data_IF_780749383440
#
_entry.id   IF_780749383440
#
_cell.length_a   1.000
_cell.length_b   1.000
_cell.length_c   1.000
_cell.angle_alpha   90.00
_cell.angle_beta   90.00
_cell.angle_gamma   90.00
#
_symmetry.space_group_name_H-M   'P 1'
#
loop_
_entity.id
_entity.type
_entity.pdbx_description
1 polymer ?
#
# COMPACT_ATOMS: atom_id res chain seq x y z
N UNK A 1 -2.68 -32.45 10.17
CA UNK A 1 -2.64 -31.16 9.97
C UNK A 1 -4.34 -30.55 10.34
N UNK A 2 -4.42 -30.19 11.68
CA UNK A 2 -5.47 -29.54 11.91
C UNK A 2 -5.49 -28.13 10.83
N UNK A 3 -6.68 -27.92 10.21
CA UNK A 3 -6.78 -26.63 9.31
C UNK A 3 -6.51 -25.38 10.55
N UNK A 4 -6.16 -24.06 9.72
CA UNK A 4 -5.90 -23.19 10.97
C UNK A 4 -6.76 -22.66 11.23
N UNK A 5 -7.52 -22.43 12.85
CA UNK A 5 -8.37 -21.80 12.73
C UNK A 5 -8.24 -20.72 12.57
N UNK A 6 -9.39 -20.00 11.97
CA UNK A 6 -10.03 -18.41 11.81
C UNK A 6 -9.75 -17.74 12.81
N UNK A 7 -8.98 -16.32 12.44
CA UNK A 7 -9.39 -15.61 13.88
C UNK A 7 -10.65 -14.38 13.28
N UNK A 8 -11.01 -13.33 14.02
CA UNK A 8 -11.73 -12.55 13.77
C UNK A 8 -11.44 -11.33 14.82
N UNK A 9 -11.80 -9.95 14.28
CA UNK A 9 -11.60 -8.77 14.95
C UNK A 9 -13.24 -7.94 14.71
N UNK A 10 -12.81 -7.24 16.15
CA UNK A 10 -14.52 -6.52 15.91
C UNK A 10 -14.28 -5.34 16.41
N UNK A 11 -14.89 -4.08 15.84
CA UNK A 11 -15.19 -2.97 16.06
C UNK A 11 -16.11 -2.11 15.83
N UNK A 12 -17.35 -1.00 15.93
CA UNK A 12 -18.04 -0.09 15.52
C UNK A 12 -17.73 -0.16 14.11
N UNK A 13 -18.73 0.12 13.06
CA UNK A 13 -18.44 0.47 11.53
C UNK A 13 -18.07 2.19 12.15
N UNK A 14 -16.99 2.29 11.25
CA UNK A 14 -16.70 3.51 10.99
C UNK A 14 -17.07 4.34 10.52
N UNK A 15 -18.41 5.58 11.23
CA UNK A 15 -18.81 6.34 10.06
C UNK A 15 -18.08 7.32 9.78
N UNK A 16 -17.17 7.83 10.97
CA UNK A 16 -16.58 8.80 10.28
C UNK A 16 -15.53 8.78 9.15
N UNK A 17 -14.87 7.46 9.29
CA UNK A 17 -14.42 7.38 7.76
C UNK A 17 -14.92 7.27 6.58
N UNK A 18 -16.37 6.80 6.63
CA UNK A 18 -17.22 6.72 5.48
C UNK A 18 -17.31 7.94 4.97
N UNK A 19 -17.71 9.20 6.19
CA UNK A 19 -17.77 10.18 5.87
C UNK A 19 -17.00 11.06 5.07
N UNK A 20 -15.28 10.68 5.55
CA UNK A 20 -14.09 11.37 5.00
C UNK A 20 -13.71 10.70 3.81
N UNK A 21 -14.43 9.61 3.34
CA UNK A 21 -14.18 8.80 2.57
C UNK A 21 -15.24 9.73 1.14
N UNK A 22 -16.53 9.75 1.64
CA UNK A 22 -17.30 10.29 0.67
C UNK A 22 -17.08 11.85 0.55
N UNK A 23 -16.62 12.80 1.16
CA UNK A 23 -15.88 13.72 0.96
C UNK A 23 -14.65 13.97 0.20
N UNK A 24 -14.39 13.37 0.19
CA UNK A 24 -12.69 13.11 -0.43
C UNK A 24 -12.57 13.35 -1.78
N UNK A 25 -12.10 14.84 -1.42
CA UNK A 25 -11.39 14.94 -3.37
C UNK A 25 -9.97 15.05 -3.33
N UNK A 26 -9.14 14.21 -4.46
CA UNK A 26 -8.18 14.52 -4.64
C UNK A 26 -8.04 14.79 -5.80
N UNK A 27 -6.93 14.34 -6.99
CA UNK A 27 -6.21 14.29 -8.33
C UNK A 27 -7.45 13.98 -8.96
N UNK A 28 -7.10 14.74 -10.49
CA UNK A 28 -8.30 14.03 -11.39
C UNK A 28 -7.72 12.24 -11.89
N UNK A 29 -9.15 11.69 -12.02
CA UNK A 29 -8.47 10.23 -12.33
C UNK A 29 -8.59 9.79 -11.09
N UNK A 30 -8.24 9.97 -10.10
CA UNK A 30 -8.83 9.19 -8.79
C UNK A 30 -9.84 9.09 -8.25
N UNK A 31 -10.84 7.67 -8.03
CA UNK A 31 -12.00 7.23 -7.15
C UNK A 31 -11.44 6.23 -6.01
N UNK A 32 -12.26 6.94 -4.86
CA UNK A 32 -11.97 6.78 -3.66
C UNK A 32 -13.33 6.29 -3.16
N UNK A 33 -13.40 5.08 -2.33
CA UNK A 33 -14.69 4.33 -1.68
C UNK A 33 -14.44 3.10 -0.89
N UNK A 34 -15.44 2.72 0.27
CA UNK A 34 -15.11 2.15 1.12
C UNK A 34 -16.19 0.58 0.59
N UNK A 35 -15.85 -0.81 0.72
CA UNK A 35 -16.73 -1.88 0.29
C UNK A 35 -16.32 -2.87 1.14
N UNK A 36 -17.70 -3.91 1.29
CA UNK A 36 -16.84 -5.33 2.29
C UNK A 36 -16.13 -6.33 1.04
N UNK A 37 -15.30 -6.80 0.74
CA UNK A 37 -14.87 -6.97 -0.17
C UNK A 37 -13.61 -8.18 0.29
N UNK A 38 -13.69 -9.39 -0.71
CA UNK A 38 -12.42 -10.56 -0.73
C UNK A 38 -11.48 -9.92 -1.30
N UNK A 39 -10.25 -9.60 -0.55
CA UNK A 39 -9.38 -8.51 -1.34
C UNK A 39 -8.09 -9.77 -1.48
N UNK A 40 -8.55 -11.35 -0.94
CA UNK A 40 -7.43 -12.07 -1.17
C UNK A 40 -8.51 -13.53 -1.15
N UNK A 41 -8.23 -13.85 -2.40
CA UNK A 41 -9.04 -15.12 -2.23
C UNK A 41 -8.33 -16.75 -1.92
N UNK A 42 -8.89 -17.38 -1.37
CA UNK A 42 -8.81 -18.62 -0.97
C UNK A 42 -7.86 -19.69 -2.16
N UNK A 43 -8.01 -19.42 -3.52
CA UNK A 43 -7.23 -19.32 -4.46
C UNK A 43 -5.87 -18.92 -5.15
N UNK A 44 -5.89 -17.68 -4.15
CA UNK A 44 -4.60 -17.01 -4.31
C UNK A 44 -3.42 -17.62 -4.04
N UNK A 45 -3.71 -17.58 -2.36
CA UNK A 45 -2.71 -17.94 -1.46
C UNK A 45 -3.40 -18.62 -0.17
N UNK A 46 -2.60 -19.05 0.45
CA UNK A 46 -2.93 -19.75 1.54
C UNK A 46 -4.13 -19.22 2.99
N UNK A 47 -4.96 -18.76 2.33
CA UNK A 47 -6.34 -18.61 2.94
C UNK A 47 -7.10 -17.44 2.09
N UNK A 48 -7.98 -16.95 3.05
CA UNK A 48 -8.42 -16.20 2.50
C UNK A 48 -8.53 -14.67 3.19
N UNK A 49 -8.43 -13.73 2.30
CA UNK A 49 -8.71 -12.00 3.35
C UNK A 49 -9.67 -11.46 3.10
N UNK A 50 -10.83 -10.79 4.00
CA UNK A 50 -11.62 -10.38 3.32
C UNK A 50 -12.10 -8.99 4.47
N UNK A 51 -13.41 -8.23 4.01
CA UNK A 51 -13.57 -7.57 5.36
C UNK A 51 -13.87 -5.76 4.47
N UNK A 52 -14.62 -5.35 5.46
CA UNK A 52 -14.56 -3.63 5.11
C UNK A 52 -12.94 -3.45 4.69
N UNK A 53 -13.06 -2.74 3.45
CA UNK A 53 -11.65 -2.27 2.65
C UNK A 53 -12.11 -0.49 2.04
N UNK A 54 -10.48 -0.01 2.05
CA UNK A 54 -10.83 1.05 1.19
C UNK A 54 -10.30 0.73 -0.14
N UNK A 55 -10.73 1.10 -1.35
CA UNK A 55 -9.92 1.10 -2.29
C UNK A 55 -9.85 2.51 -2.85
N UNK A 56 -8.53 2.33 -3.29
CA UNK A 56 -8.38 4.10 -4.10
C UNK A 56 -7.81 3.34 -5.79
N UNK A 57 -8.68 3.52 -6.46
CA UNK A 57 -8.62 3.52 -8.26
C UNK A 57 -7.79 5.02 -8.56
N UNK A 58 -6.47 4.52 -9.17
CA UNK A 58 -5.78 5.46 -9.88
C UNK A 58 -6.06 5.46 -11.70
N UNK A 59 -6.28 6.50 -12.43
CA UNK A 59 -5.74 6.18 -13.98
C UNK A 59 -4.61 6.73 -13.87
N UNK A 60 -3.65 5.71 -14.58
CA UNK A 60 -2.25 5.59 -14.90
C UNK A 60 -1.75 4.74 -16.28
N UNK A 61 -0.67 4.68 -16.34
CA UNK A 61 -0.19 3.85 -17.41
C UNK A 61 0.59 2.94 -17.14
N UNK A 62 0.84 1.72 -17.90
CA UNK A 62 1.70 0.79 -17.86
C UNK A 62 2.84 1.26 -17.77
N UNK A 63 3.69 0.99 -16.74
CA UNK A 63 4.95 1.45 -16.07
C UNK A 63 5.58 0.60 -17.28
N UNK A 64 5.40 0.03 -17.52
CA UNK A 64 5.90 -0.92 -19.05
C UNK A 64 5.94 -0.53 -20.57
N UNK A 65 6.70 -0.71 -21.42
CA UNK A 65 6.19 -0.01 -22.77
C UNK A 65 5.40 -1.60 -23.55
N UNK A 66 3.85 -0.70 -24.12
CA UNK A 66 4.29 -0.01 -24.73
C UNK A 66 3.22 1.11 -24.19
N UNK A 67 3.38 1.45 -22.29
CA UNK A 67 2.72 2.51 -21.72
C UNK A 67 1.35 2.65 -21.93
N UNK A 68 0.21 1.58 -22.45
CA UNK A 68 -1.12 1.75 -22.61
C UNK A 68 -1.55 2.66 -21.40
N UNK A 69 -2.93 3.04 -21.13
CA UNK A 69 -3.93 3.90 -20.11
C UNK A 69 -4.17 2.85 -19.50
N UNK A 70 -4.30 2.51 -18.25
CA UNK A 70 -4.72 1.42 -17.11
C UNK A 70 -5.58 2.04 -16.26
N UNK A 71 -6.28 1.29 -15.42
CA UNK A 71 -6.65 1.67 -14.18
C UNK A 71 -6.05 0.88 -13.07
N UNK A 72 -5.51 1.07 -12.25
CA UNK A 72 -4.73 0.40 -11.20
C UNK A 72 -5.91 1.03 -9.78
N UNK A 73 -6.35 -0.60 -9.12
CA UNK A 73 -6.93 -0.62 -7.71
C UNK A 73 -6.07 -0.97 -6.97
N UNK A 74 -5.92 -0.37 -5.41
CA UNK A 74 -5.09 -0.14 -4.40
C UNK A 74 -6.13 -0.74 -3.48
N UNK A 75 -6.13 -1.77 -2.27
CA UNK A 75 -7.15 -2.62 -1.76
C UNK A 75 -6.65 -2.45 -0.06
N UNK A 76 -6.96 -1.50 0.80
CA UNK A 76 -6.34 -1.24 2.27
C UNK A 76 -7.46 -1.78 2.88
N UNK A 77 -7.35 -2.59 3.87
CA UNK A 77 -8.06 -3.12 4.91
C UNK A 77 -8.14 -2.51 6.12
N UNK A 78 -9.70 -2.12 6.17
CA UNK A 78 -9.82 -0.92 7.12
C UNK A 78 -9.58 -1.75 8.64
N UNK A 79 -8.63 -1.02 9.67
CA UNK A 79 -8.07 -1.70 11.04
C UNK A 79 -9.78 -2.00 11.50
N UNK A 80 -9.91 -3.14 12.33
CA UNK A 80 -10.94 -2.66 13.39
C UNK A 80 -10.46 -2.08 14.61
N UNK A 81 -11.03 -1.09 14.52
CA UNK A 81 -10.10 0.42 15.72
C UNK A 81 -11.56 1.07 16.01
N UNK A 82 -11.31 1.79 16.80
CA UNK A 82 -12.24 2.73 17.42
C UNK A 82 -11.59 4.24 17.81
N UNK A 83 -11.00 4.35 16.06
CA UNK A 83 -10.92 5.64 16.06
C UNK A 83 -11.59 7.03 16.06
N UNK A 84 -10.98 8.22 16.69
CA UNK A 84 -11.68 9.01 16.10
C UNK A 84 -11.12 9.97 14.92
N UNK A 85 -12.31 10.55 14.90
CA UNK A 85 -12.21 11.25 13.50
C UNK A 85 -11.00 12.03 12.99
N UNK A 86 -10.12 12.61 13.74
CA UNK A 86 -8.61 12.84 13.42
C UNK A 86 -7.71 12.05 13.19
N UNK A 87 -8.08 10.84 13.81
CA UNK A 87 -7.09 9.30 13.54
C UNK A 87 -7.47 8.94 12.34
N UNK A 88 -8.82 8.60 11.97
CA UNK A 88 -9.29 8.02 10.87
C UNK A 88 -8.82 9.14 9.51
N UNK A 89 -8.84 10.97 9.58
CA UNK A 89 -8.67 11.23 8.46
C UNK A 89 -7.10 10.88 8.23
N UNK A 90 -6.12 11.22 9.26
CA UNK A 90 -4.52 10.82 9.07
C UNK A 90 -4.77 9.37 8.36
N UNK A 91 -5.74 8.50 8.93
CA UNK A 91 -4.87 7.02 8.31
C UNK A 91 -5.75 7.21 6.62
N UNK A 92 -6.75 7.65 6.77
CA UNK A 92 -6.82 8.16 5.00
C UNK A 92 -5.73 9.02 4.23
N UNK A 93 -5.04 9.76 5.00
CA UNK A 93 -4.34 10.50 4.12
C UNK A 93 -3.07 9.50 3.67
N UNK A 94 -2.73 8.82 4.75
CA UNK A 94 -1.74 8.16 4.85
C UNK A 94 -1.84 7.07 3.96
N UNK A 95 -2.79 6.33 3.19
CA UNK A 95 -3.56 5.57 2.32
C UNK A 95 -3.21 6.30 0.84
N UNK A 96 -3.06 7.25 0.86
CA UNK A 96 -3.19 8.14 -0.73
C UNK A 96 -1.22 8.45 -0.66
N UNK A 97 -0.90 8.52 0.55
CA UNK A 97 0.57 8.17 0.08
C UNK A 97 1.05 7.54 -0.29
N UNK A 98 0.91 6.11 0.68
CA UNK A 98 0.83 4.81 0.12
C UNK A 98 0.96 4.20 -1.35
N UNK A 99 -0.20 4.80 -1.70
CA UNK A 99 -0.70 4.52 -3.05
C UNK A 99 0.55 5.60 -4.27
N UNK A 100 1.11 6.73 -4.09
CA UNK A 100 1.79 8.03 -4.27
C UNK A 100 3.12 7.19 -4.31
N UNK A 101 3.44 6.45 -3.57
CA UNK A 101 5.01 5.65 -3.23
C UNK A 101 5.20 4.74 -4.12
N UNK A 102 3.53 4.29 -4.13
CA UNK A 102 3.95 2.98 -4.50
C UNK A 102 4.04 3.08 -6.75
N UNK A 103 3.40 4.17 -6.76
CA UNK A 103 3.34 4.68 -8.24
C UNK A 103 4.73 5.46 -8.63
N UNK A 104 5.04 6.02 -7.71
CA UNK A 104 6.76 6.67 -7.51
C UNK A 104 7.56 5.17 -7.92
N UNK A 105 7.29 4.14 -7.25
CA UNK A 105 8.39 3.38 -7.55
C UNK A 105 8.37 2.24 -8.36
N UNK A 106 6.45 2.32 -9.29
CA UNK A 106 6.77 1.98 -10.73
C UNK A 106 6.82 2.55 -11.47
N UNK A 107 7.13 4.04 -11.67
CA UNK A 107 8.07 4.54 -13.04
C UNK A 107 9.51 5.35 -12.31
N UNK A 108 9.83 5.40 -11.20
CA UNK A 108 11.46 5.45 -10.96
C UNK A 108 12.37 4.50 -11.34
N UNK A 109 12.96 4.77 -12.43
CA UNK A 109 14.52 4.56 -13.53
C UNK A 109 15.33 5.63 -13.56
N UNK A 110 16.49 4.61 -12.83
CA UNK A 110 17.79 5.48 -13.38
C UNK A 110 18.55 4.66 -14.05
N UNK A 111 19.04 4.78 -15.19
CA UNK A 111 19.54 4.28 -16.25
C UNK A 111 19.60 3.06 -16.77
N UNK A 112 17.93 3.01 -17.01
CA UNK A 112 17.39 2.00 -17.02
C UNK A 112 16.99 0.88 -16.30
N UNK A 113 17.32 1.05 -15.16
CA UNK A 113 17.22 -0.01 -13.74
C UNK A 113 16.14 0.67 -12.86
N UNK A 114 15.08 -0.24 -12.52
CA UNK A 114 14.29 0.46 -11.08
C UNK A 114 14.83 -0.17 -10.31
N UNK A 115 15.43 0.77 -9.02
CA UNK A 115 16.33 0.38 -8.08
C UNK A 115 15.14 -0.23 -6.72
N UNK A 116 13.87 0.49 -6.79
CA UNK A 116 13.01 0.73 -5.88
C UNK A 116 11.83 0.09 -6.10
N UNK A 117 11.59 -0.94 -7.39
CA UNK A 117 10.53 -1.51 -7.85
C UNK A 117 9.42 -2.08 -6.39
N UNK A 118 8.46 -1.83 -6.54
CA UNK A 118 7.16 -2.00 -5.91
C UNK A 118 7.57 -3.78 -5.62
N UNK A 119 7.19 -4.28 -4.15
CA UNK A 119 7.00 -5.67 -3.96
C UNK A 119 6.31 -6.56 -3.92
N UNK A 120 5.71 -6.60 -4.88
CA UNK A 120 4.77 -7.66 -5.60
C UNK A 120 4.66 -8.79 -5.48
N UNK A 121 5.73 -9.53 -4.60
CA UNK A 121 5.82 -10.95 -4.17
C UNK A 121 4.81 -11.54 -3.38
N UNK A 122 4.37 -12.50 -3.19
CA UNK A 122 3.30 -13.33 -2.25
C UNK A 122 3.96 -12.94 -0.72
N UNK A 123 2.79 -12.31 -0.46
CA UNK A 123 2.76 -11.86 1.16
C UNK A 123 4.17 -10.51 1.96
N UNK A 124 4.20 -10.22 0.59
CA UNK A 124 5.49 -8.79 0.71
C UNK A 124 3.70 -7.82 0.74
N UNK A 125 4.41 -6.43 1.55
CA UNK A 125 3.75 -4.98 1.50
C UNK A 125 4.40 -4.43 0.15
N UNK A 126 3.09 -4.03 -1.13
CA UNK A 126 3.57 -3.46 -2.05
C UNK A 126 4.29 -1.92 -1.99
N UNK A 127 3.56 -1.47 -0.76
CA UNK A 127 3.99 0.02 -0.24
C UNK A 127 5.04 0.70 0.23
N UNK A 128 5.85 -0.87 0.84
CA UNK A 128 7.13 -0.42 1.27
C UNK A 128 8.53 0.16 0.06
N UNK A 129 9.13 0.47 0.80
CA UNK A 129 10.54 0.78 -0.23
C UNK A 129 11.67 -0.37 0.49
N UNK A 130 11.45 -1.41 -0.06
CA UNK A 130 12.41 -2.42 0.27
C UNK A 130 13.65 -1.82 -0.39
N UNK A 131 14.74 -1.30 0.50
CA UNK A 131 16.31 -1.46 -0.44
C UNK A 131 16.43 -2.17 0.24
N UNK A 132 17.57 -3.69 -1.37
CA UNK A 132 18.48 -4.04 -1.15
C UNK A 132 19.26 -3.32 0.12
N UNK A 133 19.68 -4.31 1.02
CA UNK A 133 19.90 -3.91 2.62
C UNK A 133 21.33 -3.07 1.92
N UNK A 134 21.69 -1.64 2.50
CA UNK A 134 22.74 -0.89 2.91
C UNK A 134 23.58 -1.97 3.50
N UNK A 135 24.60 -1.88 2.88
CA UNK A 135 25.57 -3.13 3.60
C UNK A 135 26.61 -2.74 4.82
N UNK A 136 27.35 -3.40 5.72
CA UNK A 136 27.39 -2.96 6.87
C UNK A 136 28.71 -1.73 6.35
N UNK A 137 29.22 -1.68 5.46
CA UNK A 137 29.83 -0.73 5.04
C UNK A 137 28.83 0.72 4.71
N UNK A 138 28.26 0.40 4.00
CA UNK A 138 26.88 1.64 3.50
C UNK A 138 26.86 2.16 4.89
N UNK A 139 25.86 1.57 6.07
CA UNK A 139 25.81 1.90 7.21
C UNK A 139 27.07 2.48 8.22
N UNK A 140 28.06 2.01 7.65
CA UNK A 140 28.76 2.92 8.11
C UNK A 140 30.03 4.22 7.68
N UNK A 141 29.24 4.04 6.16
CA UNK A 141 29.68 5.20 5.40
C UNK A 141 28.95 6.50 5.72
N UNK A 142 30.07 7.93 6.46
CA UNK A 142 29.72 9.23 6.54
C UNK A 142 29.23 9.83 5.80
N UNK A 143 28.98 10.87 5.85
CA UNK A 143 28.26 11.83 4.58
C UNK A 143 29.20 12.40 4.03
N UNK A 144 30.53 12.61 4.49
CA UNK A 144 31.65 12.51 3.57
C UNK A 144 32.12 11.68 2.82
N UNK A 145 31.60 10.23 2.75
CA UNK A 145 31.83 8.84 1.95
C UNK A 145 32.96 8.14 2.68
N UNK A 146 33.32 8.30 4.25
CA UNK A 146 34.06 7.73 4.51
C UNK A 146 33.72 7.08 5.25
N UNK A 147 34.03 5.64 5.34
CA UNK A 147 33.65 4.12 6.18
C UNK A 147 34.10 4.04 7.70
N UNK A 148 33.45 4.43 8.75
CA UNK A 148 34.15 4.84 9.82
C UNK A 148 34.22 2.87 10.66
N UNK A 149 34.81 3.14 11.93
CA UNK A 149 35.29 1.76 12.45
C UNK A 149 33.91 1.53 13.05
N UNK A 150 34.03 0.60 14.01
CA UNK A 150 32.78 0.12 14.24
C UNK A 150 32.92 0.35 16.11
#
# INVERSE_FOLDING_TARGET
MTEPASMTQTAPFPVDLQQLVEQCTYREGWVVYLADEVRDPASTHAGESRGLTLSIITDTVNSYPPHQPMRVRHLFAVPAATYNRQSWLRWLFERFADVERHECMEFFTVGGDKPYAPNHGPGWDPYLLTTVEATDTDRRTSFLGTVNDR
#
